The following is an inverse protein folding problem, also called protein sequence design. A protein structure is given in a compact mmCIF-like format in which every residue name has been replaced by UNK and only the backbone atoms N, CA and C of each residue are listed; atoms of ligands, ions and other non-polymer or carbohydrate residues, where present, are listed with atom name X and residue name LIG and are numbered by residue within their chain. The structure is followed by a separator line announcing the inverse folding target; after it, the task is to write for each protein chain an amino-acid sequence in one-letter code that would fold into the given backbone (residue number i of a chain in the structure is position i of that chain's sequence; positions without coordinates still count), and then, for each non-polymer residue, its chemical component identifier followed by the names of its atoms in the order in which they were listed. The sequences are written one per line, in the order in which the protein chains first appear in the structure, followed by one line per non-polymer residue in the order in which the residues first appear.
data_IF_415146015526
#
_entry.id   IF_415146015526
#
_cell.length_a   1.000
_cell.length_b   1.000
_cell.length_c   1.000
_cell.angle_alpha   90.00
_cell.angle_beta   90.00
_cell.angle_gamma   90.00
#
_symmetry.space_group_name_H-M   'P 1'
#
loop_
_entity.id
_entity.type
_entity.pdbx_description
1 polymer ?
#
# COMPACT_ATOMS: atom_id res chain seq x y z
N UNK A 1 -22.94 -22.44 -6.96
CA UNK A 1 -23.72 -21.17 -6.31
C UNK A 1 -23.05 -20.09 -7.18
N UNK A 2 -23.96 -19.03 -7.53
CA UNK A 2 -23.88 -17.68 -8.19
C UNK A 2 -22.78 -17.14 -7.68
N UNK A 3 -21.87 -16.47 -8.45
CA UNK A 3 -20.80 -15.82 -8.03
C UNK A 3 -21.02 -14.42 -7.45
N UNK A 4 -22.25 -13.81 -6.97
CA UNK A 4 -23.02 -12.93 -6.48
C UNK A 4 -22.79 -13.52 -5.31
N UNK A 5 -23.70 -14.53 -4.66
CA UNK A 5 -24.22 -15.28 -3.63
C UNK A 5 -22.89 -14.86 -2.83
N UNK A 6 -21.60 -15.57 -3.54
CA UNK A 6 -20.08 -15.90 -2.78
C UNK A 6 -20.08 -14.37 -2.39
N UNK A 7 -20.05 -13.55 -3.24
CA UNK A 7 -19.71 -12.35 -3.08
C UNK A 7 -20.40 -11.43 -1.69
N UNK A 8 -21.88 -11.65 -2.13
CA UNK A 8 -22.68 -11.21 -0.69
C UNK A 8 -22.40 -11.37 0.31
N UNK A 9 -22.32 -13.04 0.37
CA UNK A 9 -21.46 -13.85 1.86
C UNK A 9 -20.47 -12.98 2.78
N UNK A 10 -19.79 -13.37 1.75
CA UNK A 10 -18.05 -12.18 2.41
C UNK A 10 -18.75 -10.61 3.15
N UNK A 11 -19.35 -10.25 2.17
CA UNK A 11 -20.00 -8.68 2.71
C UNK A 11 -20.51 -8.86 4.31
N UNK A 12 -21.77 -10.11 3.64
CA UNK A 12 -22.39 -10.16 5.45
C UNK A 12 -21.35 -10.78 6.36
N UNK A 13 -20.70 -11.53 6.47
CA UNK A 13 -19.61 -11.48 7.08
C UNK A 13 -19.07 -10.05 8.09
N UNK A 14 -19.41 -8.99 8.01
CA UNK A 14 -18.89 -8.26 8.72
C UNK A 14 -20.16 -7.84 9.82
N UNK A 15 -21.13 -8.39 9.79
CA UNK A 15 -21.95 -8.23 10.53
C UNK A 15 -22.47 -9.36 11.45
N UNK A 16 -21.08 -10.10 11.38
CA UNK A 16 -20.79 -10.97 12.50
C UNK A 16 -19.96 -9.89 13.51
N UNK A 17 -20.23 -10.28 14.60
CA UNK A 17 -19.36 -9.34 16.27
C UNK A 17 -18.16 -10.56 15.62
N UNK A 18 -17.09 -9.63 15.81
CA UNK A 18 -15.39 -9.99 15.76
C UNK A 18 -15.02 -10.55 14.44
N UNK A 19 -15.77 -9.66 13.39
CA UNK A 19 -14.75 -9.71 11.85
C UNK A 19 -13.97 -8.83 12.14
N UNK A 20 -12.25 -9.76 11.85
CA UNK A 20 -11.15 -8.30 11.83
C UNK A 20 -11.03 -7.94 10.18
N UNK A 21 -10.78 -6.77 10.24
CA UNK A 21 -11.54 -5.65 9.01
C UNK A 21 -10.23 -6.47 7.87
N UNK A 22 -8.66 -6.67 8.25
CA UNK A 22 -7.72 -7.08 7.70
C UNK A 22 -7.73 -8.66 7.05
N UNK A 23 -8.03 -9.12 7.80
CA UNK A 23 -8.62 -10.92 7.08
C UNK A 23 -9.77 -11.08 6.29
N UNK A 24 -10.69 -9.72 6.85
CA UNK A 24 -11.74 -9.93 5.98
C UNK A 24 -11.52 -9.36 5.02
N UNK A 25 -10.48 -8.30 4.12
CA UNK A 25 -10.72 -7.32 3.54
C UNK A 25 -10.09 -8.43 2.56
N UNK A 26 -8.92 -9.41 2.52
CA UNK A 26 -8.36 -10.30 1.90
C UNK A 26 -9.15 -11.40 1.75
N UNK A 27 -10.29 -12.05 2.35
CA UNK A 27 -11.06 -12.72 1.98
C UNK A 27 -12.20 -11.85 1.19
N UNK A 28 -12.47 -11.06 1.15
CA UNK A 28 -13.38 -10.10 0.15
C UNK A 28 -12.66 -9.51 -1.27
N UNK A 29 -11.29 -9.28 -1.41
CA UNK A 29 -10.45 -9.11 -2.61
C UNK A 29 -10.32 -10.71 -3.24
N UNK A 30 -10.01 -11.98 -2.72
CA UNK A 30 -10.65 -13.05 -3.34
C UNK A 30 -12.26 -13.33 -3.77
N UNK A 31 -13.03 -13.31 -3.29
CA UNK A 31 -14.74 -13.20 -4.07
C UNK A 31 -15.08 -11.91 -5.09
N UNK A 32 -14.39 -10.68 -4.94
CA UNK A 32 -14.16 -9.21 -6.23
C UNK A 32 -13.34 -9.85 -7.51
N UNK A 33 -12.19 -10.19 -7.26
CA UNK A 33 -11.30 -11.27 -8.44
C UNK A 33 -12.36 -12.14 -9.58
N UNK A 34 -12.80 -13.20 -7.76
CA UNK A 34 -13.56 -13.91 -8.82
C UNK A 34 -14.95 -13.52 -9.52
N UNK A 35 -15.86 -12.46 -8.69
CA UNK A 35 -17.05 -11.91 -9.30
C UNK A 35 -16.20 -11.13 -10.98
N UNK A 36 -15.44 -10.22 -10.36
CA UNK A 36 -14.67 -9.41 -11.72
C UNK A 36 -14.21 -10.30 -13.31
N UNK A 37 -13.42 -11.35 -12.85
CA UNK A 37 -13.16 -12.52 -13.50
C UNK A 37 -14.21 -13.03 -14.49
N UNK A 38 -15.85 -12.92 -14.26
CA UNK A 38 -16.68 -13.64 -14.48
C UNK A 38 -17.67 -12.60 -15.02
N UNK A 39 -17.23 -11.57 -15.62
CA UNK A 39 -18.28 -9.84 -15.59
C UNK A 39 -19.24 -9.68 -14.75
N UNK A 40 -19.00 -10.08 -13.71
CA UNK A 40 -20.30 -10.05 -12.64
C UNK A 40 -20.73 -8.28 -12.64
N UNK A 41 -21.93 -7.84 -13.53
CA UNK A 41 -22.34 -6.63 -13.37
C UNK A 41 -22.90 -6.00 -12.23
N UNK A 42 -22.93 -6.94 -10.67
CA UNK A 42 -23.21 -6.39 -9.79
C UNK A 42 -21.96 -5.93 -9.09
N UNK A 43 -20.69 -6.35 -9.22
CA UNK A 43 -19.80 -5.80 -8.56
C UNK A 43 -19.18 -4.72 -9.54
N UNK A 44 -19.16 -4.66 -11.12
CA UNK A 44 -18.84 -3.65 -11.79
C UNK A 44 -19.88 -2.56 -11.44
N UNK A 45 -21.27 -2.68 -10.96
CA UNK A 45 -22.39 -1.67 -10.80
C UNK A 45 -21.81 -0.79 -9.75
N UNK A 46 -23.00 0.29 -9.77
CA UNK A 46 -23.00 1.11 -8.52
C UNK A 46 -23.51 0.45 -6.77
N UNK A 47 -24.30 -0.44 -7.02
CA UNK A 47 -24.64 -1.62 -6.03
C UNK A 47 -23.71 -2.03 -5.49
N UNK A 48 -22.71 -2.44 -6.04
CA UNK A 48 -21.44 -2.97 -5.34
C UNK A 48 -20.85 -2.33 -4.60
N UNK A 49 -20.87 -1.11 -4.94
CA UNK A 49 -20.00 -0.06 -4.38
C UNK A 49 -20.51 0.28 -3.19
N UNK A 50 -21.88 0.60 -3.11
CA UNK A 50 -22.57 0.81 -1.74
C UNK A 50 -22.47 -0.56 -0.94
N UNK A 51 -23.29 -1.92 -1.46
CA UNK A 51 -23.01 -2.85 -0.27
C UNK A 51 -21.54 -2.89 0.44
N UNK A 52 -20.37 -2.48 -0.64
CA UNK A 52 -19.31 -2.51 0.09
C UNK A 52 -19.01 -1.55 1.26
N UNK A 53 -19.36 -0.05 0.70
CA UNK A 53 -19.31 0.75 1.81
C UNK A 53 -20.23 0.61 3.00
N UNK A 54 -21.32 -0.04 2.99
CA UNK A 54 -22.35 -0.34 4.20
C UNK A 54 -21.48 -1.63 5.13
N UNK A 55 -20.67 -2.09 4.49
CA UNK A 55 -20.25 -3.50 4.67
C UNK A 55 -18.87 -2.96 6.03
N UNK A 56 -17.57 -2.16 5.25
CA UNK A 56 -17.12 -1.77 6.04
C UNK A 56 -17.21 -0.28 6.95
N UNK A 57 -18.45 0.46 6.50
CA UNK A 57 -19.12 1.27 7.84
C UNK A 57 -19.36 0.81 9.48
N UNK A 58 -19.08 -0.47 9.31
CA UNK A 58 -18.81 -1.16 10.45
C UNK A 58 -17.20 -1.14 11.32
N UNK A 59 -16.10 -0.81 10.62
CA UNK A 59 -14.81 -1.10 10.88
C UNK A 59 -14.40 -0.04 10.83
N UNK A 60 -15.26 1.60 10.25
CA UNK A 60 -14.64 2.83 9.53
C UNK A 60 -15.24 3.62 10.52
N UNK A 61 -14.37 4.87 11.08
CA UNK A 61 -14.89 6.30 11.71
C UNK A 61 -16.70 6.65 10.77
N UNK A 62 -17.04 7.29 10.86
CA UNK A 62 -18.75 7.72 10.22
C UNK A 62 -17.99 8.64 9.60
N UNK A 63 -17.23 9.71 9.92
CA UNK A 63 -16.46 10.86 9.21
C UNK A 63 -15.86 10.45 7.89
N UNK A 64 -15.16 9.35 8.29
CA UNK A 64 -14.25 8.79 7.04
C UNK A 64 -15.11 7.93 5.79
N UNK A 65 -16.64 7.75 6.75
CA UNK A 65 -17.43 7.13 5.78
C UNK A 65 -18.30 8.32 5.05
N UNK A 66 -18.60 8.88 5.76
CA UNK A 66 -19.41 10.60 4.99
C UNK A 66 -18.43 11.28 3.99
N UNK A 67 -17.40 11.50 4.25
CA UNK A 67 -15.66 11.47 3.18
C UNK A 67 -16.42 10.54 1.76
N UNK A 68 -16.43 9.43 2.03
CA UNK A 68 -16.01 8.56 0.73
C UNK A 68 -17.41 8.36 0.16
N UNK A 69 -18.27 8.03 0.86
CA UNK A 69 -20.04 8.12 0.50
C UNK A 69 -20.31 9.72 -0.32
N UNK A 70 -19.58 11.15 0.58
CA UNK A 70 -19.58 12.07 -0.32
C UNK A 70 -18.77 11.92 -1.62
N UNK A 71 -17.90 11.71 -1.67
CA UNK A 71 -17.09 11.59 -3.03
C UNK A 71 -17.84 10.48 -3.92
N UNK A 72 -18.20 9.69 -3.75
CA UNK A 72 -19.16 8.66 -4.60
C UNK A 72 -20.05 9.32 -5.35
N UNK A 73 -21.05 9.89 -4.39
CA UNK A 73 -22.34 10.70 -4.75
C UNK A 73 -22.68 11.45 -5.14
N UNK A 74 -21.02 12.79 -5.22
CA UNK A 74 -21.14 13.98 -5.38
C UNK A 74 -20.90 13.85 -7.25
N UNK A 75 -21.52 14.62 -8.05
CA UNK A 75 -21.51 14.70 -9.22
C UNK A 75 -20.56 15.18 -9.82
N UNK A 76 -19.56 14.55 -9.64
CA UNK A 76 -17.97 14.92 -10.35
C UNK A 76 -18.17 15.28 -12.10
N UNK A 77 -17.69 16.66 -12.74
CA UNK A 77 -17.55 17.34 -13.86
C UNK A 77 -16.64 16.13 -14.66
N UNK A 78 -15.83 15.36 -13.90
CA UNK A 78 -14.77 14.38 -14.45
C UNK A 78 -15.77 13.03 -14.41
N UNK A 79 -15.65 12.36 -16.08
CA UNK A 79 -16.27 11.03 -16.06
C UNK A 79 -16.10 9.63 -15.41
N UNK A 80 -15.39 9.85 -14.12
CA UNK A 80 -14.51 8.26 -13.39
C UNK A 80 -15.30 8.43 -12.14
N UNK A 81 -17.02 8.25 -12.10
CA UNK A 81 -17.05 7.72 -10.60
C UNK A 81 -16.09 6.67 -9.98
N UNK A 82 -15.41 6.45 -8.64
CA UNK A 82 -14.85 5.50 -7.99
C UNK A 82 -15.46 4.52 -8.05
N UNK A 83 -14.50 3.07 -9.04
CA UNK A 83 -15.01 2.30 -8.97
C UNK A 83 -14.82 1.12 -8.02
N UNK A 84 -15.27 0.00 -7.35
CA UNK A 84 -15.22 -0.56 -5.81
C UNK A 84 -13.67 -0.94 -5.97
N UNK A 85 -13.12 -1.19 -6.67
CA UNK A 85 -11.61 -0.86 -6.52
C UNK A 85 -10.65 0.29 -5.87
N UNK A 86 -11.13 1.28 -6.62
CA UNK A 86 -10.77 2.58 -5.82
C UNK A 86 -10.97 2.92 -4.22
N UNK A 87 -12.19 2.45 -4.17
CA UNK A 87 -12.78 2.26 -2.69
C UNK A 87 -12.26 1.40 -1.61
N UNK A 88 -12.01 0.43 -2.40
CA UNK A 88 -11.06 -0.59 -1.91
C UNK A 88 -10.05 -0.32 -1.39
N UNK A 89 -8.84 0.14 -1.90
CA UNK A 89 -7.79 1.03 -1.85
C UNK A 89 -8.06 2.06 -0.80
N UNK A 90 -8.65 2.26 -1.01
CA UNK A 90 -8.69 3.77 0.01
C UNK A 90 -9.02 3.08 1.70
N UNK A 91 -10.31 1.91 1.66
CA UNK A 91 -10.15 1.44 3.04
C UNK A 91 -8.88 0.30 3.17
N UNK A 92 -8.01 0.00 2.55
CA UNK A 92 -6.90 -0.40 2.71
C UNK A 92 -5.71 0.37 3.44
N UNK A 93 -5.62 1.41 2.91
CA UNK A 93 -5.13 2.37 3.32
C UNK A 93 -5.10 2.94 4.60
N UNK A 94 -6.54 2.65 4.61
CA UNK A 94 -7.18 3.74 6.20
C UNK A 94 -6.53 2.63 7.55
N UNK A 95 -6.89 0.96 7.28
CA UNK A 95 -6.73 0.57 8.10
C UNK A 95 -5.56 -0.05 8.39
N UNK A 96 -4.34 0.05 7.18
CA UNK A 96 -3.11 -0.10 7.12
C UNK A 96 -2.18 0.96 7.60
N UNK A 97 -2.61 1.76 7.77
CA UNK A 97 -1.45 2.95 7.79
C UNK A 97 -1.11 3.66 9.53
N UNK A 98 -1.30 2.66 10.47
CA UNK A 98 -0.77 2.66 11.71
C UNK A 98 -1.20 3.64 12.56
N UNK A 99 -2.19 3.96 13.13
CA UNK A 99 -1.91 3.88 14.87
C UNK A 99 -2.95 2.79 15.59
N UNK A 100 -3.46 1.99 16.36
CA UNK A 100 -4.52 1.57 17.18
C UNK A 100 -5.02 1.96 17.97
N UNK A 101 -6.09 1.39 19.18
CA UNK A 101 -7.01 0.42 17.65
C UNK A 101 -8.21 1.05 17.84
N UNK A 102 -8.73 0.16 16.99
CA UNK A 102 -10.57 -0.35 17.81
C UNK A 102 -10.99 0.05 18.62
N UNK A 103 -11.91 1.36 19.09
CA UNK A 103 -12.19 1.61 20.32
C UNK A 103 -13.82 0.69 19.70
N UNK A 104 -13.67 -0.43 20.92
CA UNK A 104 -14.78 -0.84 21.17
C UNK A 104 -16.10 0.26 21.13
N UNK A 105 -17.30 0.74 21.35
CA UNK A 105 -18.13 1.50 21.66
C UNK A 105 -18.10 1.83 23.42
N UNK A 106 -17.49 2.88 24.16
CA UNK A 106 -17.70 2.84 25.11
C UNK A 106 -16.74 3.54 25.79
N UNK A 107 -15.62 4.49 25.40
CA UNK A 107 -14.87 5.03 26.28
C UNK A 107 -14.60 6.70 25.63
N UNK A 108 -14.96 7.15 26.96
CA UNK A 108 -15.04 8.88 26.48
C UNK A 108 -13.73 9.71 26.21
N UNK A 109 -13.66 10.75 26.08
CA UNK A 109 -13.06 11.91 25.04
C UNK A 109 -11.64 12.45 26.09
N UNK A 110 -10.63 12.08 25.54
CA UNK A 110 -9.88 13.04 26.33
C UNK A 110 -8.65 13.35 24.99
N UNK A 111 -8.80 14.78 24.29
CA UNK A 111 -7.86 15.08 23.44
C UNK A 111 -6.33 15.48 23.83
N UNK A 112 -5.79 14.24 23.18
CA UNK A 112 -4.23 14.27 23.39
C UNK A 112 -3.74 14.99 22.34
N UNK A 113 -3.28 15.62 22.25
CA UNK A 113 -2.43 16.76 21.17
C UNK A 113 -1.29 16.67 20.29
N UNK A 114 -1.44 15.99 19.20
CA UNK A 114 -0.49 15.13 18.13
C UNK A 114 0.92 16.03 18.18
N UNK A 115 2.09 15.41 19.01
CA UNK A 115 3.20 15.85 18.54
C UNK A 115 3.90 15.16 17.29
N UNK A 116 4.08 16.13 16.10
CA UNK A 116 4.82 15.59 15.01
C UNK A 116 6.18 15.14 15.19
N UNK A 117 6.07 13.77 15.41
CA UNK A 117 7.51 13.26 15.24
C UNK A 117 8.19 13.60 14.08
N UNK A 118 9.20 14.06 13.79
CA UNK A 118 10.26 14.51 12.65
C UNK A 118 10.70 13.44 12.19
N UNK A 119 10.13 12.85 10.88
CA UNK A 119 10.53 11.75 10.63
C UNK A 119 12.19 12.05 10.22
N UNK A 120 13.70 11.45 10.73
CA UNK A 120 14.48 11.88 10.17
C UNK A 120 15.21 11.85 8.59
N UNK A 121 15.18 12.61 8.00
CA UNK A 121 15.59 12.31 6.81
C UNK A 121 17.14 11.81 6.52
N UNK A 122 17.44 10.52 6.29
CA UNK A 122 18.14 9.37 5.80
C UNK A 122 18.38 9.70 4.36
N UNK A 123 20.27 8.98 4.51
CA UNK A 123 21.06 9.34 3.40
C UNK A 123 20.96 7.94 2.35
N UNK A 124 20.87 8.31 0.96
CA UNK A 124 21.03 7.20 0.26
C UNK A 124 22.11 6.90 -0.31
N UNK A 125 22.61 6.05 -1.00
CA UNK A 125 23.71 5.85 -1.58
C UNK A 125 23.60 6.22 -3.67
N UNK A 126 21.87 6.37 -4.05
CA UNK A 126 21.57 6.68 -5.21
C UNK A 126 21.96 8.11 -5.23
N UNK A 127 22.36 8.79 -4.31
CA UNK A 127 22.49 10.57 -4.43
C UNK A 127 22.32 11.33 -3.48
N UNK A 128 22.78 12.32 -3.33
CA UNK A 128 23.05 13.46 -1.85
C UNK A 128 21.86 13.72 -1.68
N UNK A 129 21.01 13.80 -2.01
CA UNK A 129 19.46 13.71 -1.43
C UNK A 129 18.83 13.22 -0.61
N UNK A 130 19.09 13.53 0.91
CA UNK A 130 18.05 12.95 2.08
C UNK A 130 16.94 12.69 1.87
N UNK A 131 16.44 11.25 2.01
CA UNK A 131 15.31 10.93 1.76
C UNK A 131 14.33 10.53 3.04
N UNK A 132 13.09 10.83 2.95
CA UNK A 132 12.26 10.28 4.27
C UNK A 132 12.16 8.60 4.38
N UNK A 133 12.91 8.01 3.24
CA UNK A 133 12.64 6.26 2.74
C UNK A 133 13.64 5.75 3.06
N UNK A 134 13.89 4.59 3.87
CA UNK A 134 15.32 4.04 4.12
C UNK A 134 16.10 3.35 2.75
N UNK A 135 17.20 3.53 2.58
CA UNK A 135 18.32 3.42 1.52
C UNK A 135 18.06 1.70 1.09
N UNK A 136 17.33 0.94 1.60
CA UNK A 136 16.88 -0.68 1.86
C UNK A 136 15.41 -0.56 0.90
N UNK A 137 14.87 0.70 0.56
CA UNK A 137 13.66 0.58 0.22
C UNK A 137 13.70 1.36 -1.25
N UNK A 138 15.50 1.68 -1.81
CA UNK A 138 15.52 2.78 -3.07
C UNK A 138 15.66 1.96 -3.72
N UNK A 139 14.50 1.87 -5.10
CA UNK A 139 14.34 1.42 -6.21
C UNK A 139 15.48 1.28 -7.16
N UNK A 140 16.28 2.76 -7.31
CA UNK A 140 17.30 3.07 -7.63
C UNK A 140 18.95 1.88 -7.83
N UNK A 141 18.77 1.62 -5.79
CA UNK A 141 19.56 1.07 -5.50
C UNK A 141 19.55 -0.27 -5.75
N UNK A 142 18.10 -0.90 -5.75
CA UNK A 142 17.56 -1.76 -6.04
C UNK A 142 18.16 -2.13 -7.64
N UNK A 143 17.76 -1.19 -8.20
CA UNK A 143 18.19 -1.91 -10.25
C UNK A 143 19.50 -1.37 -9.95
N UNK A 144 20.35 -0.93 -9.37
CA UNK A 144 21.75 -0.83 -9.60
C UNK A 144 22.36 -1.88 -9.27
N UNK A 145 21.64 -3.59 -7.95
CA UNK A 145 22.50 -4.48 -7.62
C UNK A 145 21.59 -5.47 -8.35
N UNK A 146 20.29 -5.38 -8.63
CA UNK A 146 19.99 -6.76 -9.22
C UNK A 146 19.91 -6.47 -10.25
N UNK A 147 19.65 -5.22 -11.11
CA UNK A 147 19.48 -5.08 -12.69
C UNK A 147 17.65 -5.31 -12.89
N UNK A 148 17.05 -5.07 -11.76
CA UNK A 148 15.34 -5.13 -12.27
C UNK A 148 15.04 -4.59 -10.61
N UNK A 149 13.75 -4.16 -11.08
CA UNK A 149 13.10 -3.27 -9.91
C UNK A 149 11.36 -3.73 -10.33
N UNK A 150 10.55 -4.52 -9.46
CA UNK A 150 8.58 -4.20 -9.83
C UNK A 150 8.24 -2.79 -9.59
N UNK A 151 8.81 -1.61 -9.54
CA UNK A 151 8.58 -0.21 -9.34
C UNK A 151 8.61 0.53 -10.63
N UNK A 152 7.83 1.37 -10.87
CA UNK A 152 7.95 1.88 -12.30
C UNK A 152 8.60 3.16 -11.93
N UNK A 153 9.98 2.96 -12.47
CA UNK A 153 11.45 4.13 -12.02
C UNK A 153 11.65 4.49 -13.47
N UNK A 154 12.00 5.62 -14.22
CA UNK A 154 13.11 6.12 -15.42
C UNK A 154 14.35 5.24 -14.76
N UNK A 155 14.75 4.08 -15.38
CA UNK A 155 15.76 3.31 -15.54
C UNK A 155 17.51 3.99 -15.75
N UNK A 156 18.11 4.00 -14.27
CA UNK A 156 19.04 4.78 -14.09
C UNK A 156 20.10 4.38 -15.80
N UNK A 157 20.55 5.38 -15.99
CA UNK A 157 21.96 5.02 -17.18
C UNK A 157 22.92 4.53 -16.58
N UNK A 158 23.34 3.30 -17.52
CA UNK A 158 24.81 2.59 -17.19
C UNK A 158 26.02 3.25 -16.37
N UNK A 159 26.19 4.94 -16.32
CA UNK A 159 27.15 5.26 -15.68
C UNK A 159 26.57 5.59 -14.30
N UNK A 160 25.18 5.90 -13.95
CA UNK A 160 24.86 6.60 -12.71
C UNK A 160 24.77 5.14 -12.17
N UNK A 161 24.04 3.57 -12.65
CA UNK A 161 24.73 2.39 -11.74
C UNK A 161 25.91 2.50 -10.93
N UNK A 162 26.85 2.24 -12.41
CA UNK A 162 28.39 2.34 -11.36
C UNK A 162 28.85 3.57 -10.66
N UNK A 163 28.22 4.50 -10.46
CA UNK A 163 28.43 5.37 -9.68
C UNK A 163 27.85 5.18 -8.03
N UNK A 164 26.67 4.42 -8.46
CA UNK A 164 25.79 4.10 -7.19
C UNK A 164 26.28 2.93 -6.57
N UNK A 165 27.03 1.85 -7.24
CA UNK A 165 27.90 0.61 -6.69
C UNK A 165 29.23 0.89 -6.33
N UNK A 166 29.94 2.06 -7.28
CA UNK A 166 30.99 2.62 -6.14
C UNK A 166 30.72 3.18 -4.67
N UNK A 167 29.91 4.17 -4.89
CA UNK A 167 29.04 4.81 -3.99
C UNK A 167 28.49 3.57 -2.46
N UNK A 168 28.09 2.49 -2.80
CA UNK A 168 27.74 1.23 -1.79
C UNK A 168 28.74 0.91 -1.18
N UNK A 169 29.97 0.86 -2.07
CA UNK A 169 31.25 0.35 -1.12
C UNK A 169 32.38 0.62 -0.50
N UNK A 170 31.66 2.10 0.09
CA UNK A 170 32.68 3.24 0.89
C UNK A 170 31.87 2.67 2.30
N UNK A 171 32.87 2.65 3.05
CA UNK A 171 33.19 2.76 4.96
C UNK A 171 32.00 2.88 4.97
N UNK A 172 31.18 4.01 5.02
CA UNK A 172 29.51 4.57 5.19
C UNK A 172 29.02 4.05 5.09
N UNK A 173 28.31 2.85 4.39
CA UNK A 173 27.11 1.87 4.07
C UNK A 173 27.87 0.59 4.48
N UNK A 174 28.76 0.52 5.47
CA UNK A 174 29.65 -0.75 6.00
C UNK A 174 28.02 -1.50 6.38
N UNK A 175 27.09 -0.93 7.58
CA UNK A 175 26.02 -1.31 7.98
C UNK A 175 24.59 -1.73 6.88
N UNK A 176 24.57 -1.07 5.82
CA UNK A 176 23.90 -1.18 4.83
C UNK A 176 23.62 -2.30 4.05
N UNK A 177 25.72 -2.79 3.93
CA UNK A 177 25.39 -3.61 2.90
C UNK A 177 24.97 -4.85 4.15
N UNK A 178 25.34 -4.99 5.18
CA UNK A 178 25.06 -6.66 5.97
C UNK A 178 23.59 -6.06 5.87
N UNK A 179 22.67 -5.24 5.92
CA UNK A 179 20.82 -5.34 6.10
C UNK A 179 20.69 -5.65 4.27
N UNK A 180 21.60 -5.02 3.18
CA UNK A 180 21.01 -5.94 1.98
C UNK A 180 21.60 -6.89 1.89
N UNK A 181 22.95 -8.38 2.65
CA UNK A 181 22.85 -9.60 3.06
C UNK A 181 21.58 -10.26 3.28
N UNK A 182 21.42 -9.96 4.21
CA UNK A 182 20.01 -10.36 4.97
C UNK A 182 18.91 -10.09 4.12
N UNK A 183 18.57 -9.27 2.87
CA UNK A 183 17.80 -9.40 2.39
C UNK A 183 17.79 -10.08 1.28
N UNK A 184 18.82 -10.57 0.75
CA UNK A 184 19.36 -11.78 -0.26
C UNK A 184 19.54 -10.64 -1.08
N UNK A 185 19.65 -9.53 -1.07
CA UNK A 185 20.48 -9.07 -2.06
C UNK A 185 22.22 -9.13 -2.39
N UNK A 186 22.09 -9.53 -3.55
CA UNK A 186 23.92 -9.98 -3.79
C UNK A 186 24.23 -8.88 -4.54
N UNK A 187 25.39 -8.07 -3.81
CA UNK A 187 25.63 -6.72 -4.15
C UNK A 187 26.65 -6.77 -5.29
N UNK A 188 27.08 -6.86 -6.10
CA UNK A 188 28.35 -7.02 -6.91
C UNK A 188 29.45 -5.93 -6.60
N UNK A 189 30.58 -6.83 -6.81
CA UNK A 189 31.94 -6.27 -6.21
C UNK A 189 32.49 -4.94 -7.98
N UNK A 190 33.37 -4.01 -7.49
CA UNK A 190 33.01 -3.25 -8.28
C UNK A 190 34.42 -4.01 -9.45
N UNK A 191 34.78 -4.76 -8.84
CA UNK A 191 36.17 -5.58 -10.07
C UNK A 191 35.21 -6.26 -11.47
N UNK A 192 34.03 -7.06 -10.52
CA UNK A 192 33.01 -7.72 -11.92
C UNK A 192 32.79 -6.94 -13.15
N UNK A 193 32.72 -5.44 -12.94
CA UNK A 193 31.81 -4.49 -13.74
C UNK A 193 32.56 -4.11 -15.06
N UNK A 194 33.70 -5.11 -15.80
CA UNK A 194 34.03 -4.43 -17.01
C UNK A 194 33.77 -5.83 -17.94
N UNK A 195 32.61 -6.20 -17.96
CA UNK A 195 32.03 -7.40 -18.90
C UNK A 195 30.59 -6.96 -19.46
N UNK A 196 29.93 -5.73 -19.95
CA UNK A 196 28.78 -5.78 -20.01
C UNK A 196 28.65 -4.24 -21.19
#
# INVERSE_FOLDING_TARGET
MRIDEGYRAVLAETKVKGCDPEPWLHRWRQAFMRADAFDSLYVQGQRGVLDFLEAISVFVEPEWMSVMVGKYLSPSNNDKKPNLFTVSQSFYRHITSTFPPYRKPGSSSTKKAKKKEKRSKKSCPCGPKKRAWDPEDCCVLEFAIRGSTDRKIKRPSSKRQNDVLAEIWKEKWGELRQTLRQKDWDIPTPEGTSRW
#
